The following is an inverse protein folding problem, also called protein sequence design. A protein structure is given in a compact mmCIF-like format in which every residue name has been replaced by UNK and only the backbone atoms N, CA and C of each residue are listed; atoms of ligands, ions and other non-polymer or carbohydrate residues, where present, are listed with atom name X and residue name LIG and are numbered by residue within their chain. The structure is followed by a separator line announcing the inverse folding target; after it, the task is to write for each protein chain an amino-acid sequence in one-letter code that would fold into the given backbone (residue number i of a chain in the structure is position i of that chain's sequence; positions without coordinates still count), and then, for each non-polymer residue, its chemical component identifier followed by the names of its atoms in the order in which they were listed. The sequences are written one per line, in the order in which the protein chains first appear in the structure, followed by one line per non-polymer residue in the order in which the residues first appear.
data_IF_226149880230
#
_entry.id   IF_226149880230
#
_cell.length_a   1.000
_cell.length_b   1.000
_cell.length_c   1.000
_cell.angle_alpha   90.00
_cell.angle_beta   90.00
_cell.angle_gamma   90.00
#
_symmetry.space_group_name_H-M   'P 1'
#
loop_
_entity.id
_entity.type
_entity.pdbx_description
1 polymer ?
#
# COMPACT_ATOMS: atom_id res chain seq x y z
N UNK A 1 -26.74 4.19 0.18
CA UNK A 1 -26.00 3.81 0.66
C UNK A 1 -24.60 4.55 1.15
N UNK A 2 -24.61 5.14 1.83
CA UNK A 2 -23.12 5.74 1.91
C UNK A 2 -21.95 4.54 1.42
N UNK A 3 -21.81 4.98 0.89
CA UNK A 3 -20.67 3.91 0.57
C UNK A 3 -19.15 3.88 1.10
N UNK A 4 -18.57 2.98 1.07
CA UNK A 4 -17.02 2.77 1.83
C UNK A 4 -16.26 4.10 0.93
N UNK A 5 -17.29 4.19 -0.14
CA UNK A 5 -16.39 4.44 -1.20
C UNK A 5 -16.00 6.22 -0.73
N UNK A 6 -16.91 6.72 0.28
CA UNK A 6 -17.23 7.99 0.54
C UNK A 6 -16.42 8.20 1.92
N UNK A 7 -16.73 7.25 2.64
CA UNK A 7 -16.01 6.87 3.88
C UNK A 7 -14.59 7.25 4.24
N UNK A 8 -14.34 6.68 2.84
CA UNK A 8 -12.64 6.74 2.52
C UNK A 8 -12.27 7.98 2.35
N UNK A 9 -12.83 8.55 1.33
CA UNK A 9 -12.74 9.54 0.60
C UNK A 9 -12.16 10.56 1.71
N UNK A 10 -13.79 10.69 2.40
CA UNK A 10 -14.04 11.61 3.87
C UNK A 10 -12.44 11.22 4.73
N UNK A 11 -12.61 10.20 4.99
CA UNK A 11 -10.65 9.50 5.62
C UNK A 11 -9.60 10.67 5.24
N UNK A 12 -9.20 10.67 4.34
CA UNK A 12 -8.01 11.08 3.67
C UNK A 12 -8.23 12.39 3.41
N UNK A 13 -9.30 12.60 3.52
CA UNK A 13 -9.65 14.37 3.63
C UNK A 13 -9.07 15.17 4.90
N UNK A 14 -9.90 14.58 5.73
CA UNK A 14 -9.76 14.71 7.09
C UNK A 14 -8.36 14.79 7.65
N UNK A 15 -7.65 13.48 7.32
CA UNK A 15 -6.37 13.41 7.32
C UNK A 15 -5.30 14.18 6.82
N UNK A 16 -5.43 15.08 5.76
CA UNK A 16 -5.17 15.86 5.18
C UNK A 16 -5.04 17.48 5.72
N UNK A 17 -5.97 17.48 6.65
CA UNK A 17 -6.56 18.68 7.22
C UNK A 17 -6.66 18.87 8.62
N UNK A 18 -7.18 18.17 9.05
CA UNK A 18 -7.65 18.30 10.75
C UNK A 18 -6.04 17.83 11.84
N UNK A 19 -4.99 17.48 11.78
CA UNK A 19 -4.31 16.74 12.28
C UNK A 19 -2.55 17.88 12.56
N UNK A 20 -2.17 18.20 13.50
CA UNK A 20 -0.70 18.48 13.49
C UNK A 20 0.15 17.45 13.29
N UNK A 21 0.95 17.81 12.44
CA UNK A 21 2.29 16.90 11.82
C UNK A 21 2.55 15.67 12.95
N UNK A 22 2.66 16.01 14.00
CA UNK A 22 2.75 15.20 15.42
C UNK A 22 1.90 13.58 15.37
N UNK A 23 0.79 14.22 15.52
CA UNK A 23 -0.58 13.44 15.45
C UNK A 23 -0.63 12.65 14.13
N UNK A 24 -0.35 13.52 13.26
CA UNK A 24 -0.79 12.96 12.04
C UNK A 24 0.57 11.55 11.92
N UNK A 25 1.75 12.00 12.25
CA UNK A 25 2.71 10.55 12.10
C UNK A 25 2.39 9.51 13.22
N UNK A 26 1.69 10.06 14.51
CA UNK A 26 1.75 8.77 15.13
C UNK A 26 0.18 7.87 14.66
N UNK A 27 -0.82 8.37 13.94
CA UNK A 27 -1.76 7.61 13.61
C UNK A 27 -1.21 7.11 11.90
N UNK A 28 -0.27 7.37 11.44
CA UNK A 28 0.38 7.11 10.09
C UNK A 28 1.22 5.31 10.60
N UNK A 29 1.90 5.75 11.83
CA UNK A 29 2.75 4.83 12.15
C UNK A 29 1.81 3.67 12.95
N UNK A 30 0.96 4.14 13.64
CA UNK A 30 -0.05 3.03 14.54
C UNK A 30 -0.89 2.17 12.87
N UNK A 31 -1.29 2.71 11.60
CA UNK A 31 -1.71 1.70 11.02
C UNK A 31 -1.40 1.26 10.54
N UNK A 32 0.28 2.15 10.40
CA UNK A 32 0.99 1.18 9.27
C UNK A 32 1.52 -0.28 10.06
N UNK A 33 1.65 -0.43 11.66
CA UNK A 33 1.76 -1.12 12.00
C UNK A 33 1.09 -2.60 12.01
N UNK A 34 -0.46 -2.12 12.37
CA UNK A 34 -1.77 -2.69 12.30
C UNK A 34 -1.65 -3.56 10.68
N UNK A 35 -1.87 -2.98 10.01
CA UNK A 35 -2.11 -3.30 8.79
C UNK A 35 -0.90 -4.42 8.13
N UNK A 36 -0.09 -3.99 8.30
CA UNK A 36 1.41 -4.82 8.71
C UNK A 36 0.97 -6.13 9.08
N UNK A 37 1.23 -6.13 10.24
CA UNK A 37 0.55 -7.25 11.26
C UNK A 37 0.13 -8.61 10.90
N UNK A 38 -1.32 -7.23 9.82
CA UNK A 38 -2.54 -8.14 9.72
C UNK A 38 -2.30 -9.41 8.35
N UNK A 39 -1.25 -8.73 6.86
CA UNK A 39 -0.89 -8.55 6.14
C UNK A 39 -0.47 -9.79 6.14
N UNK A 40 0.76 -9.67 7.13
CA UNK A 40 1.87 -10.71 7.24
C UNK A 40 1.19 -12.00 8.17
N UNK A 41 0.40 -11.85 8.73
CA UNK A 41 0.15 -13.24 9.39
C UNK A 41 -0.81 -13.74 8.25
N UNK A 42 -1.79 -12.77 7.44
CA UNK A 42 -2.58 -14.26 6.57
C UNK A 42 -1.65 -14.19 5.27
N UNK A 43 -0.99 -13.84 5.03
CA UNK A 43 0.21 -14.35 4.32
C UNK A 43 0.33 -15.32 4.38
N UNK A 44 1.15 -15.83 5.65
CA UNK A 44 2.48 -16.60 6.69
C UNK A 44 0.86 -17.90 6.94
N UNK A 45 -0.03 -17.60 7.19
CA UNK A 45 -1.21 -18.55 6.75
C UNK A 45 -1.37 -19.64 5.67
N UNK A 46 -1.90 -18.40 4.49
CA UNK A 46 -1.44 -18.89 2.90
C UNK A 46 -0.64 -19.54 2.76
N UNK A 47 0.84 -19.20 3.02
CA UNK A 47 1.76 -20.31 2.37
C UNK A 47 2.69 -20.17 3.35
N UNK A 48 2.72 -21.34 4.81
CA UNK A 48 3.21 -21.79 5.84
C UNK A 48 4.55 -21.96 5.32
N UNK A 49 4.97 -22.61 4.08
CA UNK A 49 5.93 -23.23 3.68
C UNK A 49 6.77 -22.38 2.66
N UNK A 50 6.63 -21.12 2.81
CA UNK A 50 7.41 -20.31 1.67
C UNK A 50 7.77 -19.25 2.36
N UNK A 51 9.40 -18.56 2.21
CA UNK A 51 9.61 -17.54 2.44
C UNK A 51 9.09 -16.03 1.39
N UNK A 52 9.11 -15.19 2.32
CA UNK A 52 8.86 -13.92 1.58
C UNK A 52 9.24 -13.86 0.03
N UNK A 53 10.38 -14.03 -0.44
CA UNK A 53 11.23 -13.78 -1.69
C UNK A 53 10.63 -14.55 -2.38
N UNK A 54 9.75 -15.67 -1.93
CA UNK A 54 8.89 -16.73 -2.91
C UNK A 54 7.62 -16.11 -3.26
N UNK A 55 7.15 -15.28 -2.27
CA UNK A 55 5.86 -15.17 -2.89
C UNK A 55 5.47 -13.91 -3.70
N UNK A 56 4.64 -13.50 -4.89
CA UNK A 56 4.71 -12.19 -5.56
C UNK A 56 3.50 -12.23 -5.58
N UNK A 57 3.38 -10.66 -5.33
CA UNK A 57 1.88 -10.03 -4.80
C UNK A 57 1.85 -8.92 -5.99
N UNK A 58 0.62 -8.83 -6.62
CA UNK A 58 0.37 -8.01 -7.28
C UNK A 58 -1.22 -6.98 -6.37
N UNK A 59 -0.56 -5.36 -6.47
CA UNK A 59 -1.05 -5.15 -5.83
C UNK A 59 -2.03 -3.73 -6.57
N UNK A 60 -2.85 -3.96 -6.83
CA UNK A 60 -4.36 -3.41 -7.91
C UNK A 60 -4.90 -2.14 -7.41
N UNK A 61 -4.28 -1.14 -7.88
CA UNK A 61 -4.67 0.34 -7.26
C UNK A 61 -3.76 1.12 -6.18
N UNK A 62 -2.93 0.88 -6.45
CA UNK A 62 -1.56 0.71 -5.43
C UNK A 62 -1.78 2.46 -4.39
N UNK A 63 -2.76 3.04 -5.33
CA UNK A 63 -2.60 4.43 -5.37
C UNK A 63 -1.09 5.15 -4.61
N UNK A 64 -1.19 5.71 -3.66
CA UNK A 64 0.34 6.24 -3.19
C UNK A 64 1.00 5.57 -2.64
N UNK A 65 0.81 3.88 -2.96
CA UNK A 65 2.00 2.85 -2.47
C UNK A 65 1.56 2.03 -0.96
N UNK A 66 1.11 2.57 -0.06
CA UNK A 66 0.79 1.82 0.99
C UNK A 66 0.97 0.50 1.49
N UNK A 67 0.25 -0.35 0.75
CA UNK A 67 0.46 -1.69 1.05
C UNK A 67 1.54 -2.30 0.09
N UNK A 68 1.81 -1.61 -1.08
CA UNK A 68 3.10 -2.54 -1.93
C UNK A 68 4.28 -1.83 -0.95
N UNK A 69 4.32 -0.82 -0.20
CA UNK A 69 6.00 -0.63 0.68
C UNK A 69 5.58 -1.67 1.52
N UNK A 70 4.38 -1.49 2.24
CA UNK A 70 4.80 -2.69 3.69
C UNK A 70 5.58 -3.32 3.19
N UNK A 71 4.42 -4.30 2.29
CA UNK A 71 4.92 -5.63 1.89
C UNK A 71 6.78 -6.30 1.19
N UNK A 72 6.93 -4.80 0.41
CA UNK A 72 8.04 -5.05 -0.08
C UNK A 72 9.11 -4.86 1.27
N UNK A 73 8.98 -3.89 1.99
CA UNK A 73 9.86 -3.98 3.01
C UNK A 73 9.91 -5.43 4.11
N UNK A 74 8.82 -5.98 3.79
CA UNK A 74 8.91 -7.20 4.28
C UNK A 74 9.34 -8.39 3.52
N UNK A 75 9.69 -8.23 2.19
CA UNK A 75 10.79 -8.97 1.63
C UNK A 75 9.58 -9.75 -0.03
N UNK A 76 8.57 -9.12 0.56
CA UNK A 76 8.11 -9.87 -0.95
C UNK A 76 7.87 -9.58 -1.83
N UNK A 77 8.19 -10.01 -3.50
CA UNK A 77 7.88 -9.44 -4.67
C UNK A 77 6.56 -8.53 -4.92
N UNK A 78 7.04 -7.30 -4.92
CA UNK A 78 5.19 -6.68 -5.26
C UNK A 78 5.58 -6.23 -6.68
N UNK A 79 4.50 -6.29 -7.25
CA UNK A 79 4.24 -5.35 -8.55
C UNK A 79 2.66 -4.40 -8.11
N UNK A 80 2.99 -3.21 -8.38
CA UNK A 80 1.92 -2.58 -8.08
C UNK A 80 1.61 -1.56 -9.27
N UNK A 81 0.12 -1.60 -9.54
CA UNK A 81 -0.15 -1.04 -10.45
C UNK A 81 -1.68 0.03 -9.81
N UNK A 82 -1.22 0.89 -11.07
CA UNK A 82 -2.48 2.20 -10.89
C UNK A 82 -2.78 2.68 -12.52
N UNK A 83 -3.74 2.92 -12.07
CA UNK A 83 -4.60 3.88 -13.50
C UNK A 83 -3.74 4.76 -14.00
N UNK A 84 -2.74 5.66 -13.42
CA UNK A 84 -2.18 7.23 -13.81
C UNK A 84 -1.40 6.88 -13.48
N UNK A 85 -0.13 7.72 -14.15
CA UNK A 85 1.44 7.86 -13.91
C UNK A 85 1.94 8.43 -13.08
N UNK A 86 0.76 9.59 -13.01
CA UNK A 86 1.14 10.32 -11.63
C UNK A 86 0.95 9.87 -10.01
N UNK A 87 -0.62 8.93 -10.22
CA UNK A 87 -0.03 8.25 -8.95
C UNK A 87 0.88 6.93 -8.81
N UNK A 88 1.62 6.60 -9.57
CA UNK A 88 2.75 5.58 -9.44
C UNK A 88 4.13 6.42 -9.52
N UNK A 89 4.35 7.64 -9.71
CA UNK A 89 5.36 8.80 -9.33
C UNK A 89 5.28 9.11 -8.17
N UNK A 90 4.10 9.41 -7.40
CA UNK A 90 3.50 9.70 -5.84
C UNK A 90 4.44 8.28 -5.07
N UNK A 91 3.72 7.33 -5.36
CA UNK A 91 3.90 6.07 -4.92
C UNK A 91 5.64 5.43 -4.82
N UNK A 92 6.20 6.06 -5.88
CA UNK A 92 7.54 5.82 -6.17
C UNK A 92 8.56 6.62 -5.29
N UNK A 93 7.84 8.21 -4.70
CA UNK A 93 8.62 9.14 -3.98
C UNK A 93 8.15 8.29 -2.68
N UNK A 94 7.20 8.24 -2.73
CA UNK A 94 6.67 7.48 -0.76
C UNK A 94 7.58 6.20 -0.31
N UNK A 95 7.69 5.03 -1.29
CA UNK A 95 8.80 4.27 -1.73
C UNK A 95 10.21 4.84 -1.25
N UNK A 96 10.49 5.82 -1.55
CA UNK A 96 12.27 5.97 -1.50
C UNK A 96 12.93 5.08 -2.03
N UNK A 97 13.58 5.09 -1.49
CA UNK A 97 14.77 3.42 -1.24
C UNK A 97 14.10 2.07 -2.18
N UNK A 98 12.52 1.74 -1.89
CA UNK A 98 12.25 0.62 -1.94
C UNK A 98 11.93 0.32 -3.44
N UNK A 99 11.61 2.20 -3.96
CA UNK A 99 11.27 2.24 -5.42
C UNK A 99 11.86 0.99 -5.99
N UNK A 100 12.94 0.95 -6.01
CA UNK A 100 13.72 -0.39 -7.03
C UNK A 100 13.58 -2.03 -6.85
N UNK A 101 12.49 -1.93 -5.56
CA UNK A 101 12.25 -3.50 -5.11
C UNK A 101 11.12 -3.42 -5.82
N UNK A 102 9.90 -2.66 -6.10
CA UNK A 102 9.14 -2.80 -6.58
C UNK A 102 8.67 -2.69 -7.98
N UNK A 103 8.06 -3.17 -8.52
CA UNK A 103 7.91 -3.22 -10.32
C UNK A 103 6.48 -2.31 -10.62
N UNK A 104 6.78 -1.41 -11.58
CA UNK A 104 5.51 -0.17 -11.60
C UNK A 104 4.80 -0.40 -12.55
N UNK A 105 3.50 -0.32 -12.67
CA UNK A 105 2.91 -0.23 -14.27
C UNK A 105 1.58 0.66 -14.00
N UNK A 106 1.17 1.33 -15.23
CA UNK A 106 0.09 1.81 -15.51
C UNK A 106 -0.70 0.39 -16.00
N UNK A 107 -2.25 0.49 -15.42
CA UNK A 107 -2.71 -0.38 -16.10
C UNK A 107 -4.34 -0.47 -15.44
N UNK A 108 -5.32 -0.58 -15.81
CA UNK A 108 -6.78 -0.44 -15.87
C UNK A 108 -6.92 -1.86 -15.12
N UNK A 109 -7.71 -1.93 -13.96
CA UNK A 109 -7.93 -2.87 -13.26
C UNK A 109 -9.01 -3.86 -13.79
N UNK A 110 -10.11 -3.43 -14.88
CA UNK A 110 -10.93 -3.97 -15.83
C UNK A 110 -10.39 -4.94 -16.86
N UNK A 111 -8.86 -4.29 -17.18
CA UNK A 111 -8.27 -4.75 -18.19
C UNK A 111 -6.79 -5.71 -18.26
N UNK A 112 -6.89 -5.99 -16.78
CA UNK A 112 -6.09 -7.23 -16.81
C UNK A 112 -6.17 -8.23 -17.24
#
# INVERSE_FOLDING_TARGET
MTDLKNEIHDYWTNRARGYSEYNQQEMADARRTMWRDKLLSLLGEAFPEREPEEIKILDVGTGPGFFAILLAEAGYQVTAIDYTEEMLKEAQQNADGLAKCIVWKTGDAQAL
#
